data_IF_642354483452
#
_entry.id   IF_642354483452
#
_cell.length_a   1.000
_cell.length_b   1.000
_cell.length_c   1.000
_cell.angle_alpha   90.00
_cell.angle_beta   90.00
_cell.angle_gamma   90.00
#
_symmetry.space_group_name_H-M   'P 1'
#
loop_
_entity.id
_entity.type
_entity.pdbx_description
1 polymer ?
#
# COMPACT_ATOMS: atom_id res chain seq x y z
N UNK A 1 55.25 -2.06 -45.83
CA UNK A 1 54.46 -2.94 -45.43
C UNK A 1 53.97 -2.15 -44.11
N UNK A 2 52.51 -2.37 -43.80
CA UNK A 2 51.97 -2.95 -42.37
C UNK A 2 52.04 -1.25 -41.80
N UNK A 3 50.88 -0.37 -42.12
CA UNK A 3 50.38 0.64 -40.78
C UNK A 3 49.74 -0.53 -39.61
N UNK A 4 50.20 0.03 -38.20
CA UNK A 4 49.33 -0.44 -37.54
C UNK A 4 48.44 0.70 -36.65
N UNK A 5 47.64 0.95 -37.21
CA UNK A 5 46.42 1.54 -36.45
C UNK A 5 45.68 0.74 -35.21
N UNK A 6 45.89 0.85 -34.38
CA UNK A 6 45.17 0.45 -32.98
C UNK A 6 43.95 0.35 -33.00
N UNK A 7 42.93 -0.28 -32.72
CA UNK A 7 41.48 -0.50 -32.01
C UNK A 7 40.79 0.21 -31.64
N UNK A 8 39.70 0.20 -32.56
CA UNK A 8 38.95 1.14 -32.21
C UNK A 8 38.14 0.25 -31.12
N UNK A 9 38.23 0.62 -29.29
CA UNK A 9 37.91 0.43 -28.25
C UNK A 9 36.03 0.39 -28.71
N UNK A 10 35.16 -0.50 -28.30
CA UNK A 10 33.86 -0.43 -28.74
C UNK A 10 33.32 -0.04 -27.21
N UNK A 11 32.98 1.21 -26.97
CA UNK A 11 31.93 2.08 -26.59
C UNK A 11 30.33 1.20 -26.52
N UNK A 12 30.49 -0.22 -25.87
CA UNK A 12 29.02 -0.72 -26.09
C UNK A 12 28.95 -1.77 -24.71
N UNK A 13 28.40 -1.06 -23.79
CA UNK A 13 28.20 -1.91 -22.42
C UNK A 13 27.95 -1.42 -21.21
N UNK A 14 26.45 0.01 -21.40
CA UNK A 14 26.70 0.62 -19.86
C UNK A 14 24.85 0.71 -19.90
N UNK A 15 24.42 0.14 -20.98
CA UNK A 15 22.85 0.51 -20.47
C UNK A 15 21.91 -0.82 -20.73
N UNK A 16 22.46 -1.64 -19.72
CA UNK A 16 21.17 -2.83 -19.37
C UNK A 16 21.21 -2.71 -17.88
N UNK A 17 20.74 -2.22 -17.18
CA UNK A 17 20.30 -1.77 -15.58
C UNK A 17 19.22 -0.72 -16.07
N UNK A 18 18.48 0.11 -16.59
CA UNK A 18 17.51 1.09 -16.07
C UNK A 18 16.33 0.69 -16.51
N UNK A 19 15.86 -0.43 -16.55
CA UNK A 19 14.27 -1.10 -17.18
C UNK A 19 13.73 -1.75 -15.93
N UNK A 20 14.22 -1.57 -14.59
CA UNK A 20 13.61 -2.58 -13.28
C UNK A 20 13.57 -2.06 -12.23
N UNK A 21 13.82 -0.85 -11.92
CA UNK A 21 13.57 0.25 -11.00
C UNK A 21 12.64 1.36 -10.69
N UNK A 22 12.23 1.21 -12.29
CA UNK A 22 11.01 2.52 -12.79
C UNK A 22 9.38 2.01 -12.36
N UNK A 23 9.62 0.61 -12.40
CA UNK A 23 8.01 -0.17 -12.73
C UNK A 23 7.93 -0.84 -11.27
N UNK A 24 9.10 -0.50 -10.29
CA UNK A 24 8.92 -0.95 -8.57
C UNK A 24 8.13 0.19 -7.99
N UNK A 25 8.77 1.67 -8.45
CA UNK A 25 8.14 2.57 -7.81
C UNK A 25 6.68 3.06 -8.29
N UNK A 26 6.43 2.64 -9.65
CA UNK A 26 4.84 3.18 -10.17
C UNK A 26 4.03 1.74 -9.61
N UNK A 27 4.42 0.43 -9.47
CA UNK A 27 3.98 -0.64 -8.14
C UNK A 27 3.47 -0.42 -7.32
N UNK A 28 4.65 0.61 -6.41
CA UNK A 28 4.62 0.88 -4.99
C UNK A 28 3.74 2.08 -5.03
N UNK A 29 3.74 2.95 -5.76
CA UNK A 29 2.45 4.26 -5.59
C UNK A 29 1.15 3.81 -5.94
N UNK A 30 0.67 2.70 -6.72
CA UNK A 30 -0.99 2.49 -6.73
C UNK A 30 -0.90 1.61 -5.67
N UNK A 31 -0.77 0.82 -5.00
CA UNK A 31 -0.24 -0.03 -3.67
C UNK A 31 -1.16 0.72 -2.56
N UNK A 32 -0.20 2.08 -2.61
CA UNK A 32 -0.24 3.01 -1.17
C UNK A 32 -1.27 3.56 -1.29
N UNK A 33 -1.72 4.06 -3.10
CA UNK A 33 -2.98 4.94 -3.29
C UNK A 33 -4.41 4.22 -3.15
N UNK A 34 -4.30 2.86 -3.52
CA UNK A 34 -5.49 1.49 -3.07
C UNK A 34 -5.46 1.87 -1.38
N UNK A 35 -4.49 1.45 -0.18
CA UNK A 35 -4.48 1.68 1.28
C UNK A 35 -5.18 3.06 1.42
N UNK A 36 -4.62 3.89 0.90
CA UNK A 36 -5.14 5.43 1.07
C UNK A 36 -6.80 5.23 1.00
N UNK A 37 -7.03 5.00 -0.38
CA UNK A 37 -8.34 5.53 -0.88
C UNK A 37 -9.62 4.38 -0.02
N UNK A 38 -9.06 2.93 0.67
CA UNK A 38 -9.46 1.96 1.58
C UNK A 38 -10.01 3.05 2.99
N UNK A 39 -8.55 3.68 3.28
CA UNK A 39 -8.53 4.48 4.67
C UNK A 39 -9.72 4.99 4.72
N UNK A 40 -9.62 5.92 4.00
CA UNK A 40 -10.44 7.14 3.41
C UNK A 40 -12.37 6.84 3.34
N UNK A 41 -12.78 5.34 2.88
CA UNK A 41 -13.46 4.79 2.97
C UNK A 41 -14.19 4.34 3.91
N UNK A 42 -13.05 3.56 5.15
CA UNK A 42 -13.16 3.50 6.16
C UNK A 42 -13.77 4.66 7.31
N UNK A 43 -13.03 5.62 6.94
CA UNK A 43 -13.48 6.53 8.19
C UNK A 43 -14.73 7.69 7.35
N UNK A 44 -15.12 7.60 6.32
CA UNK A 44 -16.31 7.94 5.81
C UNK A 44 -17.64 7.23 5.69
N UNK A 45 -17.09 5.85 6.58
CA UNK A 45 -18.78 4.68 6.28
C UNK A 45 -18.53 4.90 4.85
N UNK A 46 -18.18 4.77 4.37
CA UNK A 46 -18.73 4.26 2.45
C UNK A 46 -18.25 2.87 2.26
N UNK A 47 -19.04 1.88 2.51
CA UNK A 47 -19.23 0.62 2.21
C UNK A 47 -19.19 0.55 0.78
N UNK A 48 -20.05 1.09 -0.15
CA UNK A 48 -19.69 0.50 -1.67
C UNK A 48 -18.16 1.10 -1.71
N UNK A 49 -17.81 2.07 -1.64
CA UNK A 49 -16.36 2.33 -2.08
C UNK A 49 -15.33 0.86 -1.38
N UNK A 50 -15.54 0.71 0.04
CA UNK A 50 -14.56 -0.35 0.54
C UNK A 50 -14.85 -1.92 -0.34
N UNK A 51 -16.22 -1.71 -0.87
CA UNK A 51 -16.66 -3.14 -1.69
C UNK A 51 -15.90 -3.38 -2.83
N UNK A 52 -15.75 -2.32 -3.67
CA UNK A 52 -15.07 -2.26 -4.72
C UNK A 52 -13.05 -2.08 -4.63
N UNK A 53 -12.89 -2.09 -3.56
CA UNK A 53 -11.73 -1.92 -3.45
C UNK A 53 -11.26 -3.34 -2.83
N UNK A 54 -12.28 -3.95 -2.21
CA UNK A 54 -11.84 -5.18 -1.76
C UNK A 54 -12.22 -6.38 -2.20
N UNK A 55 -11.33 -7.62 -1.59
CA UNK A 55 -11.62 -8.75 -2.32
C UNK A 55 -12.50 -9.39 -2.01
N UNK A 56 -13.01 -9.94 -2.59
CA UNK A 56 -14.58 -10.73 -2.21
C UNK A 56 -14.54 -12.10 -1.76
N UNK A 57 -15.35 -12.32 -0.31
CA UNK A 57 -15.10 -13.36 0.38
C UNK A 57 -13.84 -13.12 1.27
N UNK A 58 -13.04 -12.48 0.92
CA UNK A 58 -11.77 -11.95 2.45
C UNK A 58 -12.50 -11.54 3.70
N UNK A 59 -11.77 -11.95 4.73
CA UNK A 59 -11.77 -11.95 5.85
C UNK A 59 -10.81 -10.90 6.76
N UNK A 60 -11.38 -10.45 7.61
CA UNK A 60 -12.80 -9.58 7.82
C UNK A 60 -13.39 -9.07 6.57
N UNK A 61 -14.98 -8.89 6.54
CA UNK A 61 -15.39 -8.11 5.51
C UNK A 61 -15.48 -6.84 5.48
N UNK A 62 -15.98 -6.21 4.66
CA UNK A 62 -15.98 -4.35 4.41
C UNK A 62 -17.03 -4.24 5.81
N UNK A 63 -18.03 -4.40 5.96
CA UNK A 63 -18.50 -5.05 6.87
C UNK A 63 -18.27 -4.36 8.64
N UNK A 64 -17.93 -5.83 8.31
CA UNK A 64 -16.73 -6.26 9.65
C UNK A 64 -16.36 -5.38 10.49
N UNK A 65 -15.08 -4.65 9.01
CA UNK A 65 -13.76 -3.24 9.71
C UNK A 65 -14.90 -2.43 9.82
N UNK A 66 -15.80 -2.18 9.18
CA UNK A 66 -16.99 -0.69 10.08
C UNK A 66 -17.44 -1.18 11.57
N UNK A 67 -18.22 -2.21 11.71
CA UNK A 67 -17.84 -2.58 13.04
C UNK A 67 -17.41 -2.43 13.58
N UNK A 68 -15.81 -3.24 13.43
CA UNK A 68 -14.87 -3.16 14.03
C UNK A 68 -14.12 -1.28 14.80
N UNK A 69 -13.91 -0.78 13.70
CA UNK A 69 -13.63 0.38 13.45
C UNK A 69 -13.72 1.43 14.92
N UNK A 70 -14.87 1.24 15.65
CA UNK A 70 -15.23 1.69 16.76
C UNK A 70 -14.40 1.42 17.82
N UNK A 71 -14.14 0.17 18.15
CA UNK A 71 -13.13 -0.29 18.98
C UNK A 71 -11.91 -0.29 18.62
N UNK A 72 -11.17 0.37 17.77
CA UNK A 72 -10.06 0.76 17.18
C UNK A 72 -9.60 2.41 17.72
N UNK A 73 -10.41 2.85 18.40
CA UNK A 73 -10.67 4.13 18.34
C UNK A 73 -10.53 5.41 17.66
N UNK A 74 -10.59 5.20 16.54
CA UNK A 74 -10.38 5.94 14.94
C UNK A 74 -11.73 6.65 14.92
N UNK A 75 -12.37 6.81 15.27
CA UNK A 75 -14.08 7.40 15.26
C UNK A 75 -13.64 8.89 15.55
N UNK A 76 -14.05 9.63 14.40
CA UNK A 76 -14.06 11.20 14.71
C UNK A 76 -12.27 11.49 14.44
N UNK A 77 -11.07 10.54 13.93
CA UNK A 77 -10.19 10.77 13.39
C UNK A 77 -10.38 11.43 11.71
N UNK A 78 -9.12 11.94 11.57
CA UNK A 78 -9.24 12.42 9.86
C UNK A 78 -7.74 11.51 9.17
N UNK A 79 -7.86 11.79 7.73
CA UNK A 79 -7.43 11.33 7.49
C UNK A 79 -5.89 11.39 7.44
N UNK A 80 -5.89 12.90 7.83
CA UNK A 80 -3.80 13.35 8.40
C UNK A 80 -3.61 13.13 9.30
N UNK A 81 -4.60 12.55 10.22
CA UNK A 81 -4.11 11.75 12.25
C UNK A 81 -3.29 10.32 11.52
N UNK A 82 -3.44 9.76 9.90
CA UNK A 82 -2.61 8.76 10.19
C UNK A 82 -1.46 9.11 9.03
N UNK A 83 -0.58 8.44 9.66
CA UNK A 83 0.75 7.90 8.81
C UNK A 83 0.98 7.00 8.76
N UNK A 84 0.89 7.24 7.00
CA UNK A 84 0.94 5.41 5.80
C UNK A 84 2.50 5.58 5.86
N UNK A 85 2.96 4.15 6.07
CA UNK A 85 4.02 3.43 5.59
C UNK A 85 4.00 2.42 4.72
N UNK A 86 5.07 1.52 4.48
CA UNK A 86 5.08 0.19 3.34
C UNK A 86 5.69 -0.34 4.81
N UNK A 87 5.08 -1.57 5.29
CA UNK A 87 5.40 -2.14 5.97
C UNK A 87 6.07 -3.66 5.55
N UNK A 88 5.64 -4.10 4.40
CA UNK A 88 6.06 -5.34 3.21
C UNK A 88 5.68 -4.62 1.71
N UNK A 89 6.24 -5.91 1.00
CA UNK A 89 5.85 -5.49 -0.50
C UNK A 89 4.21 -5.65 -0.98
N UNK A 90 3.42 -6.75 0.56
CA UNK A 90 2.27 -6.33 0.69
C UNK A 90 1.66 -5.80 1.63
N UNK A 91 2.07 -5.18 2.28
CA UNK A 91 1.51 -4.46 3.00
C UNK A 91 1.66 -3.21 3.59
N UNK A 92 0.42 -2.56 3.88
CA UNK A 92 0.61 -0.98 4.53
C UNK A 92 0.04 -1.12 6.12
N UNK A 93 0.91 -0.16 6.45
CA UNK A 93 0.94 0.11 8.22
C UNK A 93 0.34 1.90 7.83
N UNK A 94 -1.16 2.16 8.44
CA UNK A 94 -1.34 3.34 9.07
C UNK A 94 -1.49 3.84 10.37
N UNK A 95 -0.62 4.21 10.61
CA UNK A 95 -0.31 4.40 12.41
C UNK A 95 -1.00 5.78 12.95
N UNK A 96 -1.68 5.86 14.09
CA UNK A 96 -2.11 7.08 14.58
C UNK A 96 -2.38 6.94 15.89
N UNK A 97 -2.55 8.32 16.34
CA UNK A 97 -3.05 8.80 18.16
C UNK A 97 -4.31 8.57 17.72
N UNK A 98 -5.25 7.66 18.73
CA UNK A 98 -6.43 7.54 19.30
C UNK A 98 -6.80 8.73 20.02
N UNK A 99 -8.26 9.74 20.27
CA UNK A 99 -8.21 10.39 20.92
C UNK A 99 -8.25 10.30 22.02
N UNK A 100 -7.86 9.08 22.92
CA UNK A 100 -7.11 8.56 24.41
C UNK A 100 -6.05 8.65 24.66
N UNK A 101 -5.39 9.48 23.37
CA UNK A 101 -3.67 9.31 23.29
C UNK A 101 -2.60 7.93 23.14
N UNK A 102 -3.67 6.97 23.14
CA UNK A 102 -3.09 5.67 22.54
C UNK A 102 -2.72 5.55 21.45
N UNK A 103 -1.36 4.57 20.96
CA UNK A 103 -1.00 4.57 19.46
C UNK A 103 -2.15 3.57 18.89
N UNK A 104 -2.22 3.69 17.81
CA UNK A 104 -2.92 2.34 17.39
C UNK A 104 -1.88 2.41 15.58
N UNK A 105 -2.43 1.24 15.11
CA UNK A 105 -1.87 1.03 13.58
C UNK A 105 -3.06 0.13 12.70
N UNK A 106 -3.38 0.45 11.76
CA UNK A 106 -4.45 -0.23 10.71
C UNK A 106 -3.39 -1.12 9.59
N UNK A 107 -3.53 -2.22 9.48
CA UNK A 107 -2.87 -3.03 8.54
C UNK A 107 -3.64 -3.12 6.95
N UNK A 108 -3.31 -3.13 6.02
CA UNK A 108 -3.91 -3.47 4.92
C UNK A 108 -2.91 -4.23 4.42
N UNK A 109 -3.18 -5.17 3.70
CA UNK A 109 -2.51 -5.96 3.03
C UNK A 109 -3.42 -6.08 1.33
N UNK A 110 -2.42 -6.04 0.28
CA UNK A 110 -3.07 -5.61 -0.81
C UNK A 110 -1.89 -7.08 -1.45
N UNK A 111 -3.64 -6.80 -2.93
CA UNK A 111 -3.08 -8.44 -3.63
C UNK A 111 -3.71 -7.69 -5.14
N UNK A 112 -2.28 -8.23 -5.62
CA UNK A 112 -2.56 -7.89 -7.08
C UNK A 112 -3.75 -9.19 -7.95
N UNK A 113 -5.13 -8.38 -8.04
CA UNK A 113 -5.55 -9.10 -9.10
C UNK A 113 -5.94 -8.93 -10.41
N UNK A 114 -5.86 -9.92 -11.49
CA UNK A 114 -5.75 -9.82 -12.70
C UNK A 114 -6.59 -9.14 -13.61
N UNK A 115 -7.45 -9.04 -13.19
CA UNK A 115 -8.91 -8.46 -13.82
C UNK A 115 -9.02 -6.84 -13.14
N UNK A 116 -9.16 -7.04 -11.89
CA UNK A 116 -9.26 -5.81 -11.02
C UNK A 116 -8.08 -4.94 -10.53
N UNK A 117 -7.35 -5.17 -11.04
CA UNK A 117 -6.18 -4.63 -10.33
C UNK A 117 -5.45 -4.73 -8.61
N UNK A 118 -5.06 -3.62 -8.01
CA UNK A 118 -4.96 -3.85 -6.55
C UNK A 118 -6.12 -3.75 -5.67
N UNK A 119 -6.10 -4.69 -5.09
CA UNK A 119 -7.04 -4.95 -4.46
C UNK A 119 -6.46 -5.10 -2.74
N UNK A 120 -7.53 -5.32 -1.81
CA UNK A 120 -7.23 -5.07 -0.58
C UNK A 120 -7.94 -6.39 0.17
N UNK A 121 -7.07 -7.77 0.84
CA UNK A 121 -7.51 -8.73 0.85
C UNK A 121 -7.94 -9.20 2.57
N UNK A 122 -6.76 -8.37 3.43
CA UNK A 122 -7.28 -7.93 4.77
C UNK A 122 -7.12 -6.62 4.98
N UNK A 123 -7.79 -6.48 6.32
CA UNK A 123 -7.60 -5.31 6.62
C UNK A 123 -7.65 -5.45 8.49
N UNK A 124 -7.16 -5.08 9.42
CA UNK A 124 -6.95 -5.40 10.56
C UNK A 124 -6.20 -4.18 11.43
N UNK A 125 -6.28 -4.32 12.82
CA UNK A 125 -5.64 -3.36 13.95
C UNK A 125 -5.10 -4.12 14.41
N UNK A 126 -3.75 -3.51 14.46
CA UNK A 126 -2.62 -3.48 15.68
C UNK A 126 -2.37 -2.97 16.11
N UNK A 127 -2.87 -3.31 17.76
CA UNK A 127 -3.09 -2.79 19.37
C UNK A 127 -1.32 -2.53 19.48
N UNK A 128 -0.67 -1.32 19.21
CA UNK A 128 0.56 -0.79 20.09
C UNK A 128 1.14 -1.50 21.08
N UNK A 129 1.64 -2.26 21.24
CA UNK A 129 2.17 -2.28 22.63
C UNK A 129 3.80 -1.62 22.30
N UNK A 130 3.82 -0.70 22.90
CA UNK A 130 4.72 0.03 23.34
C UNK A 130 6.23 -0.55 23.62
#
# INVERSE_FOLDING_TARGET
>A
MQKIAAVMLFMAFAIITGCQDQNKDEGKDRRLAAAEDMLEAIMEDDLPKMKQLYVEGATPSPEEVLKAKRNWGISGLDKNDFQMYEASIHVFHASYKAKSGEPGKIAFRIRNDPDKGVMIDYIGHIAGKQ
#
